data_IF_683720890223
#
_entry.id   IF_683720890223
#
_cell.length_a   1.000
_cell.length_b   1.000
_cell.length_c   1.000
_cell.angle_alpha   90.00
_cell.angle_beta   90.00
_cell.angle_gamma   90.00
#
_symmetry.space_group_name_H-M   'P 1'
#
loop_
_entity.id
_entity.type
_entity.pdbx_description
1 polymer ?
#
# COMPACT_ATOMS: atom_id res chain seq x y z
N UNK A 1 0.00 -10.99 -4.33
CA UNK A 1 -0.85 -11.35 -3.47
C UNK A 1 -1.77 -9.67 -3.06
N UNK A 2 -3.11 -10.28 -3.06
CA UNK A 2 -3.69 -8.82 -2.84
C UNK A 2 -4.41 -8.90 -1.43
N UNK A 3 -4.34 -7.38 -0.96
CA UNK A 3 -5.12 -6.72 -0.12
C UNK A 3 -6.02 -5.95 -0.36
N UNK A 4 -7.16 -5.80 0.61
CA UNK A 4 -8.03 -5.13 0.06
C UNK A 4 -8.50 -4.15 1.51
N UNK A 5 -8.81 -2.91 1.56
CA UNK A 5 -9.39 -1.77 2.36
C UNK A 5 -10.81 -1.77 2.81
N UNK A 6 -10.70 -1.93 4.16
CA UNK A 6 -12.09 -1.99 4.99
C UNK A 6 -12.82 -1.54 4.28
N UNK A 7 -13.82 -1.83 4.09
CA UNK A 7 -15.28 -0.72 3.39
C UNK A 7 -15.76 0.05 4.35
N UNK A 8 -15.43 0.13 5.86
CA UNK A 8 -15.99 1.13 7.12
C UNK A 8 -14.90 1.75 7.50
N UNK A 9 -13.77 1.96 6.79
CA UNK A 9 -13.00 2.77 7.02
C UNK A 9 -13.22 3.93 6.27
N UNK A 10 -12.47 5.52 6.20
CA UNK A 10 -12.89 6.91 5.62
C UNK A 10 -12.88 6.31 3.81
N UNK A 11 -13.32 7.09 3.23
CA UNK A 11 -13.07 7.16 1.96
C UNK A 11 -13.55 5.74 1.29
N UNK A 12 -13.57 4.65 1.95
CA UNK A 12 -14.07 2.91 1.05
C UNK A 12 -15.64 2.67 1.08
N UNK A 13 -16.35 3.27 1.27
CA UNK A 13 -18.05 3.29 1.41
C UNK A 13 -18.19 2.71 0.50
N UNK A 14 -18.01 2.94 -1.09
CA UNK A 14 -18.07 2.52 -2.18
C UNK A 14 -17.45 1.85 -2.99
N UNK A 15 -15.96 2.32 -2.99
CA UNK A 15 -14.86 1.04 -3.54
C UNK A 15 -13.98 0.92 -2.58
N UNK A 16 -13.52 0.18 -2.16
CA UNK A 16 -12.47 0.05 -1.26
C UNK A 16 -11.01 0.17 -1.98
N UNK A 17 -9.94 0.84 -1.13
CA UNK A 17 -8.64 0.51 -2.11
C UNK A 17 -7.81 -0.46 -1.46
N UNK A 18 -7.13 -0.82 -2.57
CA UNK A 18 -6.74 -2.24 -3.35
C UNK A 18 -4.90 -2.21 -3.39
N UNK A 19 -4.44 -3.21 -2.76
CA UNK A 19 -2.57 -3.43 -2.58
C UNK A 19 -2.90 -4.79 -3.72
N UNK A 20 -1.95 -4.64 -4.51
CA UNK A 20 -1.41 -5.93 -5.13
C UNK A 20 -0.14 -5.89 -5.29
N UNK A 21 0.41 -6.73 -4.32
CA UNK A 21 1.98 -7.04 -4.18
C UNK A 21 2.34 -8.44 -5.27
N UNK A 22 3.15 -7.39 -6.84
CA UNK A 22 3.70 -8.45 -7.54
C UNK A 22 4.83 -9.15 -7.64
N UNK A 23 5.14 -9.52 -8.66
CA UNK A 23 7.02 -9.72 -8.53
C UNK A 23 7.68 -8.93 -8.27
N UNK A 24 7.35 -7.71 -9.66
CA UNK A 24 8.48 -6.65 -9.92
C UNK A 24 7.68 -5.44 -9.45
N UNK A 25 6.74 -5.20 -9.07
CA UNK A 25 5.83 -4.22 -8.74
C UNK A 25 4.76 -4.04 -7.64
N UNK A 26 4.40 -3.01 -7.47
CA UNK A 26 2.98 -3.04 -6.39
C UNK A 26 2.26 -2.29 -7.12
N UNK A 27 1.08 -3.09 -7.02
CA UNK A 27 -0.50 -2.32 -7.98
C UNK A 27 -0.60 -1.67 -6.88
N UNK A 28 -1.58 -0.08 -6.89
CA UNK A 28 -2.62 0.54 -5.80
C UNK A 28 -3.52 0.93 -6.36
N UNK A 29 -4.65 0.29 -6.09
CA UNK A 29 -6.14 0.81 -6.59
C UNK A 29 -6.78 2.09 -5.41
N UNK A 30 -6.45 3.05 -5.52
CA UNK A 30 -7.62 3.83 -5.43
C UNK A 30 -8.52 4.74 -5.53
N UNK A 31 -9.58 4.36 -5.92
CA UNK A 31 -10.81 5.13 -6.17
C UNK A 31 -10.96 6.47 -6.12
N UNK A 32 -11.13 6.87 -7.20
CA UNK A 32 -11.00 8.90 -7.23
C UNK A 32 -10.07 9.80 -6.68
N UNK A 33 -8.93 9.14 -7.09
CA UNK A 33 -7.61 9.74 -6.48
C UNK A 33 -6.51 9.27 -7.82
N UNK A 34 -6.63 8.59 -8.44
CA UNK A 34 -5.67 8.27 -9.62
C UNK A 34 -6.73 8.42 -10.71
N UNK A 35 -5.66 9.26 -11.54
CA UNK A 35 -6.64 9.82 -13.20
C UNK A 35 -6.97 8.57 -14.13
N UNK A 36 -6.18 7.05 -13.54
CA UNK A 36 -6.13 5.38 -13.76
C UNK A 36 -7.02 5.03 -12.72
N UNK A 37 -7.18 3.70 -13.21
CA UNK A 37 -7.39 2.54 -12.23
C UNK A 37 -6.65 2.33 -11.37
N UNK A 38 -5.11 2.01 -11.46
CA UNK A 38 -4.26 1.54 -10.54
C UNK A 38 -2.72 2.72 -10.77
N UNK A 39 -2.11 2.57 -9.59
CA UNK A 39 -0.84 3.10 -9.89
C UNK A 39 0.29 1.75 -9.41
N UNK A 40 1.04 1.82 -10.66
CA UNK A 40 1.99 1.08 -10.20
C UNK A 40 3.60 1.44 -9.57
N UNK A 41 3.97 0.80 -8.82
CA UNK A 41 5.24 1.42 -8.10
C UNK A 41 6.36 0.13 -7.95
N UNK A 42 7.51 0.16 -9.00
CA UNK A 42 8.64 -0.32 -8.63
C UNK A 42 8.86 -0.66 -7.32
N UNK A 43 9.55 -1.90 -6.48
CA UNK A 43 9.65 -2.00 -5.12
C UNK A 43 11.24 -1.18 -5.38
N UNK A 44 12.36 -1.07 -6.33
CA UNK A 44 13.24 -0.35 -6.58
C UNK A 44 12.80 1.12 -6.07
N UNK A 45 12.17 1.71 -6.84
CA UNK A 45 11.73 3.15 -6.27
C UNK A 45 11.58 3.54 -5.09
N UNK A 46 10.81 2.15 -4.49
CA UNK A 46 10.55 2.78 -2.79
C UNK A 46 12.12 2.98 -2.10
N UNK A 47 11.79 4.15 -1.36
CA UNK A 47 12.52 5.10 -0.78
C UNK A 47 12.62 4.65 0.62
N UNK A 48 11.33 4.75 1.43
CA UNK A 48 11.02 4.92 2.36
C UNK A 48 9.28 4.11 2.87
N UNK A 49 9.12 3.38 3.77
CA UNK A 49 7.60 3.19 4.24
C UNK A 49 7.48 3.87 5.68
N UNK A 50 6.21 4.20 5.69
CA UNK A 50 5.81 4.37 7.02
C UNK A 50 4.04 4.17 7.13
N UNK A 51 4.37 3.71 8.69
CA UNK A 51 3.04 2.63 9.13
C UNK A 51 2.43 3.89 10.25
N UNK A 52 1.37 4.21 10.22
CA UNK A 52 0.31 4.51 11.32
C UNK A 52 -0.52 3.64 10.96
N UNK A 53 -0.37 3.37 12.60
CA UNK A 53 -1.07 2.07 13.29
C UNK A 53 -2.01 2.67 14.73
N UNK A 54 -3.29 3.18 14.51
CA UNK A 54 -4.09 3.15 16.28
C UNK A 54 -4.42 2.40 16.68
N UNK A 55 -4.24 2.66 18.07
CA UNK A 55 -4.47 1.49 18.70
C UNK A 55 -6.22 0.61 18.69
N UNK A 56 -6.88 1.38 18.08
CA UNK A 56 -8.10 0.98 17.55
C UNK A 56 -8.29 1.08 16.14
N UNK A 57 -8.69 0.35 15.53
CA UNK A 57 -9.11 0.80 14.20
C UNK A 57 -8.26 0.62 12.75
N UNK A 58 -8.06 1.20 11.79
CA UNK A 58 -7.50 1.10 10.90
C UNK A 58 -6.22 1.62 10.41
N UNK A 59 -5.33 0.81 9.90
CA UNK A 59 -4.17 1.79 9.47
C UNK A 59 -4.06 2.29 7.74
N UNK A 60 -2.78 2.85 8.08
CA UNK A 60 -2.52 3.99 7.26
C UNK A 60 -1.31 3.64 6.69
N UNK A 61 -1.10 3.63 5.41
CA UNK A 61 0.38 2.94 4.42
C UNK A 61 0.80 4.20 3.94
N UNK A 62 1.90 4.00 3.87
CA UNK A 62 2.69 5.75 3.65
C UNK A 62 3.91 5.49 2.74
N UNK A 63 3.91 5.28 1.53
CA UNK A 63 5.16 4.39 0.16
C UNK A 63 5.46 5.91 -0.10
N UNK A 64 6.70 5.99 0.02
CA UNK A 64 7.91 7.44 0.04
C UNK A 64 8.75 6.50 -1.43
N UNK A 65 8.08 7.28 -2.88
CA UNK A 65 9.24 7.04 -3.99
C UNK A 65 9.30 8.54 -4.40
N UNK A 66 10.89 8.51 -4.89
CA UNK A 66 11.49 9.57 -5.41
C UNK A 66 10.88 11.05 -5.42
N UNK A 67 10.96 11.87 -3.87
CA UNK A 67 9.93 12.43 -4.10
C UNK A 67 8.27 12.65 -3.86
N UNK A 68 8.22 11.50 -4.40
CA UNK A 68 6.18 11.59 -4.41
C UNK A 68 6.34 10.39 -2.98
N UNK A 69 4.66 10.98 -2.38
CA UNK A 69 4.29 10.10 -1.72
C UNK A 69 2.93 9.37 -2.03
N UNK A 70 2.72 8.03 -1.84
CA UNK A 70 1.23 7.43 -1.95
C UNK A 70 0.70 6.83 -0.68
N UNK A 71 -0.03 7.40 -0.68
CA UNK A 71 -0.70 6.93 1.12
C UNK A 71 -2.13 6.27 0.47
N UNK A 72 -2.46 5.09 1.61
CA UNK A 72 -3.50 4.16 1.64
C UNK A 72 -3.79 3.55 2.94
N UNK A 73 -4.99 4.24 2.97
CA UNK A 73 -5.67 3.82 4.38
C UNK A 73 -6.67 2.88 4.44
N UNK A 74 -7.34 2.14 5.27
CA UNK A 74 -8.30 1.13 6.03
C UNK A 74 -7.69 0.34 5.75
N UNK A 75 -6.23 -0.50 5.94
CA UNK A 75 -6.20 -1.57 6.17
C UNK A 75 -6.22 -2.38 7.39
N UNK A 76 -6.49 -3.83 7.86
CA UNK A 76 -6.14 -4.25 9.25
C UNK A 76 -4.29 -4.17 9.42
N UNK A 77 -4.44 -4.13 10.74
CA UNK A 77 -2.86 -3.93 11.43
C UNK A 77 -2.12 -5.47 10.72
N UNK A 78 -2.66 -6.69 10.62
CA UNK A 78 -2.28 -7.56 10.41
C UNK A 78 -1.61 -7.76 8.67
N UNK A 79 -2.60 -6.82 7.94
CA UNK A 79 -2.55 -6.74 6.47
C UNK A 79 -0.95 -5.39 6.35
N UNK A 80 -1.28 -4.74 7.15
CA UNK A 80 -0.06 -3.78 6.89
C UNK A 80 1.39 -4.42 7.54
N UNK A 81 0.90 -5.15 8.50
CA UNK A 81 2.42 -6.02 9.04
C UNK A 81 2.99 -6.48 7.61
N UNK A 82 2.23 -7.62 7.27
CA UNK A 82 2.63 -8.55 5.85
C UNK A 82 2.58 -7.99 4.90
N UNK A 83 2.47 -6.58 4.59
CA UNK A 83 2.22 -5.30 3.46
C UNK A 83 4.17 -4.81 3.46
N UNK A 84 4.22 -4.64 4.81
CA UNK A 84 5.80 -4.45 5.01
C UNK A 84 6.67 -5.62 5.04
N UNK A 85 6.42 -6.86 5.37
CA UNK A 85 7.32 -7.63 4.99
C UNK A 85 7.45 -7.79 3.74
N UNK A 86 6.33 -8.09 2.77
CA UNK A 86 7.01 -8.47 1.80
C UNK A 86 7.66 -7.51 1.00
N UNK A 87 7.28 -6.18 1.33
CA UNK A 87 7.92 -4.83 0.38
C UNK A 87 9.59 -5.01 0.70
N UNK A 88 9.69 -4.85 2.05
CA UNK A 88 11.61 -5.02 2.03
C UNK A 88 11.75 -6.06 1.90
N UNK A 89 11.45 -7.78 2.09
CA UNK A 89 11.45 -8.89 1.22
C UNK A 89 12.03 -8.86 -0.21
N UNK A 90 11.20 -8.11 -1.01
CA UNK A 90 11.26 -7.94 -2.09
C UNK A 90 12.62 -6.82 -2.71
N UNK A 91 12.40 -5.67 -1.80
CA UNK A 91 13.13 -4.53 -2.02
C UNK A 91 15.09 -5.25 -2.09
N UNK A 92 14.93 -6.30 -0.45
CA UNK A 92 16.13 -6.84 -0.69
C UNK A 92 17.20 -7.20 -1.14
N UNK A 93 15.66 -8.49 -2.16
CA UNK A 93 15.67 -9.43 -3.32
C UNK A 93 16.57 -8.90 -4.42
N UNK A 94 16.03 -7.32 -5.04
CA UNK A 94 16.29 -6.81 -5.99
C UNK A 94 17.77 -6.39 -5.95
N UNK A 95 18.63 -5.89 -4.84
CA UNK A 95 19.37 -5.27 -4.65
C UNK A 95 20.19 -6.00 -4.58
N UNK A 96 20.41 -7.65 -4.73
CA UNK A 96 21.30 -8.21 -4.21
C UNK A 96 21.90 -8.32 -5.95
#
# INVERSE_FOLDING_TARGET
>A
MKFKASRLSEGNKVFPAEINLEENNIEIKIPGLFRGDSKYLNYQDITSIEVDSPMIGFCTLRLFLNGNKVEVKGFSKSDVKEIRRIIDEKRSALRR
#
